data_IF_048019499470
#
_entry.id   IF_048019499470
#
_cell.length_a   1.000
_cell.length_b   1.000
_cell.length_c   1.000
_cell.angle_alpha   90.00
_cell.angle_beta   90.00
_cell.angle_gamma   90.00
#
_symmetry.space_group_name_H-M   'P 1'
#
loop_
_entity.id
_entity.type
_entity.pdbx_description
1 polymer ?
#
# COMPACT_ATOMS: atom_id res chain seq x y z
N UNK A 1 19.76 -18.78 1.80
CA UNK A 1 19.42 -19.30 0.31
C UNK A 1 20.28 -19.97 -0.48
N UNK A 2 19.92 -20.66 -1.53
CA UNK A 2 21.06 -20.99 -2.60
C UNK A 2 21.02 -19.86 -3.57
N UNK A 3 22.55 -20.04 -3.72
CA UNK A 3 22.91 -18.95 -5.04
C UNK A 3 21.86 -18.73 -6.16
N UNK A 4 20.97 -19.73 -6.72
CA UNK A 4 20.12 -19.02 -7.67
C UNK A 4 19.13 -18.56 -7.34
N UNK A 5 18.36 -18.56 -6.11
CA UNK A 5 17.76 -18.18 -5.62
C UNK A 5 17.97 -16.64 -5.27
N UNK A 6 19.02 -15.86 -4.78
CA UNK A 6 19.63 -14.85 -4.34
C UNK A 6 20.05 -14.20 -5.43
N UNK A 7 20.28 -14.77 -7.05
CA UNK A 7 20.28 -14.24 -8.30
C UNK A 7 19.20 -13.70 -9.16
N UNK A 8 18.08 -14.57 -8.50
CA UNK A 8 16.74 -14.47 -9.19
C UNK A 8 16.11 -13.24 -8.81
N UNK A 9 16.06 -12.94 -6.87
CA UNK A 9 16.14 -12.15 -6.00
C UNK A 9 16.54 -10.29 -6.01
N UNK A 10 18.34 -10.64 -6.72
CA UNK A 10 18.76 -9.37 -7.30
C UNK A 10 18.43 -9.16 -8.83
N UNK A 11 17.96 -9.73 -9.67
CA UNK A 11 17.85 -9.47 -10.57
C UNK A 11 16.51 -8.47 -10.74
N UNK A 12 15.31 -8.61 -9.59
CA UNK A 12 14.47 -7.79 -9.41
C UNK A 12 14.85 -6.36 -9.18
N UNK A 13 15.07 -5.41 -10.05
CA UNK A 13 15.16 -4.09 -9.75
C UNK A 13 14.36 -3.39 -8.72
N UNK A 14 13.57 -4.15 -7.58
CA UNK A 14 12.70 -3.40 -7.00
C UNK A 14 13.03 -2.55 -6.26
N UNK A 15 12.90 -1.07 -6.24
CA UNK A 15 12.78 0.18 -4.84
C UNK A 15 12.11 -0.34 -3.53
N UNK A 16 11.06 -0.32 -3.63
CA UNK A 16 10.26 -0.95 -2.27
C UNK A 16 10.27 -2.08 -1.81
N UNK A 17 11.61 -2.44 -2.03
CA UNK A 17 11.47 -4.62 -1.88
C UNK A 17 12.04 -4.79 -0.28
N UNK A 18 10.47 -5.22 -0.02
CA UNK A 18 9.84 -5.87 1.35
C UNK A 18 10.12 -7.56 0.81
N UNK A 19 11.55 -7.92 1.49
CA UNK A 19 12.59 -8.67 0.76
C UNK A 19 11.90 -10.26 1.36
N UNK A 20 10.99 -10.64 2.40
CA UNK A 20 10.13 -11.51 2.26
C UNK A 20 9.28 -11.98 1.74
N UNK A 21 9.00 -10.96 1.07
CA UNK A 21 7.44 -10.94 -0.37
C UNK A 21 8.46 -11.30 -1.73
N UNK A 22 9.64 -10.98 -1.71
CA UNK A 22 10.83 -10.83 -2.77
C UNK A 22 11.04 -12.15 -2.81
N UNK A 23 11.25 -12.77 -1.70
CA UNK A 23 11.63 -14.63 -1.59
C UNK A 23 10.43 -15.54 -2.31
N UNK A 24 9.46 -14.90 -1.40
CA UNK A 24 8.58 -15.47 -1.68
C UNK A 24 7.89 -16.19 -3.01
N UNK A 25 7.54 -14.46 -4.06
CA UNK A 25 7.74 -14.27 -5.22
C UNK A 25 8.61 -15.14 -6.42
N UNK A 26 9.77 -15.26 -5.72
CA UNK A 26 10.66 -15.75 -6.56
C UNK A 26 10.34 -17.14 -6.83
N UNK A 27 9.12 -18.02 -5.85
CA UNK A 27 8.52 -19.28 -5.98
C UNK A 27 9.54 -20.54 -5.53
N UNK A 28 10.83 -20.69 -5.42
CA UNK A 28 11.32 -21.84 -4.92
C UNK A 28 10.76 -22.40 -3.79
N UNK A 29 11.43 -23.93 -3.34
CA UNK A 29 10.74 -24.98 -2.45
C UNK A 29 11.58 -24.03 -0.96
N UNK A 30 10.53 -23.62 -0.36
CA UNK A 30 11.14 -22.95 1.03
C UNK A 30 10.89 -23.74 2.11
N UNK A 31 12.00 -24.01 3.04
CA UNK A 31 11.95 -24.58 4.59
C UNK A 31 12.22 -24.16 5.70
N UNK A 32 11.65 -24.41 6.86
CA UNK A 32 11.63 -23.33 7.74
C UNK A 32 13.27 -24.44 8.77
N UNK A 33 14.10 -23.56 9.51
CA UNK A 33 15.07 -24.09 9.90
C UNK A 33 15.09 -23.41 11.49
N UNK A 34 14.67 -24.66 12.72
CA UNK A 34 14.85 -24.04 13.66
C UNK A 34 16.15 -23.82 14.48
N UNK A 35 16.70 -22.60 14.84
CA UNK A 35 17.69 -22.17 15.57
C UNK A 35 17.45 -21.58 16.48
N UNK A 36 17.95 -21.82 18.13
CA UNK A 36 18.41 -21.05 19.10
C UNK A 36 19.46 -20.04 18.71
N UNK A 37 18.66 -18.56 19.10
CA UNK A 37 19.69 -17.29 18.05
C UNK A 37 20.09 -16.85 19.83
N UNK A 38 21.34 -16.48 19.59
CA UNK A 38 22.77 -16.16 20.71
C UNK A 38 22.02 -14.37 20.67
N UNK A 39 21.77 -14.02 22.08
CA UNK A 39 21.56 -13.01 22.24
C UNK A 39 22.62 -11.84 21.83
N UNK A 40 21.96 -10.53 21.37
CA UNK A 40 22.92 -9.48 21.01
C UNK A 40 24.14 -9.44 21.67
N UNK A 41 25.47 -8.88 20.85
CA UNK A 41 26.60 -8.95 21.92
C UNK A 41 26.37 -7.59 22.46
N UNK A 42 26.10 -5.94 22.01
CA UNK A 42 25.48 -5.13 22.31
C UNK A 42 24.52 -4.06 21.47
N UNK A 43 24.39 -3.21 22.09
CA UNK A 43 23.65 -1.87 21.08
C UNK A 43 21.95 -2.63 21.73
N UNK A 44 21.07 -1.05 22.08
CA UNK A 44 19.93 -1.48 22.18
C UNK A 44 19.06 -1.46 20.99
N UNK A 45 17.46 -2.16 20.69
CA UNK A 45 16.87 -2.31 19.45
C UNK A 45 16.46 -0.77 19.36
N UNK A 46 17.13 0.01 18.18
CA UNK A 46 16.39 1.50 17.44
C UNK A 46 15.24 1.26 16.81
N UNK A 47 14.64 -0.17 16.67
CA UNK A 47 13.55 -0.50 16.26
C UNK A 47 12.43 -0.11 16.78
N UNK A 48 11.47 0.74 16.73
CA UNK A 48 10.00 1.31 17.23
C UNK A 48 9.25 -0.06 16.93
N UNK A 49 9.11 -1.36 17.81
CA UNK A 49 8.60 -2.21 17.54
C UNK A 49 6.92 -1.90 16.77
N UNK A 50 6.13 -0.84 17.60
CA UNK A 50 5.12 -0.65 16.98
C UNK A 50 4.95 0.25 15.65
N UNK A 51 5.63 1.27 15.12
CA UNK A 51 5.33 1.96 14.05
C UNK A 51 6.76 1.30 12.76
N UNK A 52 7.60 0.40 13.41
CA UNK A 52 8.30 -0.09 12.49
C UNK A 52 7.44 -1.33 12.01
N UNK A 53 7.11 -2.17 12.99
CA UNK A 53 6.14 -3.14 12.33
C UNK A 53 4.85 -2.67 11.13
N UNK A 54 4.15 -1.42 11.98
CA UNK A 54 3.01 -1.09 10.76
C UNK A 54 3.67 -0.56 9.44
N UNK A 55 4.85 -0.01 9.44
CA UNK A 55 5.20 0.56 8.02
C UNK A 55 5.72 -0.74 7.26
N UNK A 56 6.53 -1.40 8.30
CA UNK A 56 6.66 -2.68 7.32
C UNK A 56 5.37 -3.90 7.15
N UNK A 57 4.33 -3.95 7.49
CA UNK A 57 3.17 -4.53 7.10
C UNK A 57 2.61 -3.66 5.75
N UNK A 58 2.39 -2.29 6.03
CA UNK A 58 1.70 -1.74 4.72
C UNK A 58 2.66 -1.44 3.52
N UNK A 59 3.91 -1.72 3.59
CA UNK A 59 4.39 -1.74 2.74
C UNK A 59 4.72 -3.15 2.03
N UNK A 60 4.26 -4.35 2.73
CA UNK A 60 3.88 -5.57 1.96
C UNK A 60 2.28 -5.62 1.58
N UNK A 61 1.33 -4.87 2.06
CA UNK A 61 0.18 -4.51 1.82
C UNK A 61 0.30 -3.56 -0.10
N UNK A 62 1.24 -2.64 -0.06
CA UNK A 62 1.04 -1.38 -0.90
C UNK A 62 1.64 -1.91 -2.20
N UNK A 63 2.94 -3.03 -2.10
CA UNK A 63 3.75 -3.69 -2.27
C UNK A 63 3.55 -5.02 -3.17
N UNK A 64 2.46 -5.97 -3.04
CA UNK A 64 2.30 -7.41 -3.33
C UNK A 64 0.63 -6.84 -3.77
N UNK A 65 -0.09 -5.97 -3.38
CA UNK A 65 -1.81 -6.36 -3.22
C UNK A 65 -2.40 -5.13 -3.94
N UNK A 66 -3.11 -5.35 -5.01
CA UNK A 66 -4.45 -4.35 -5.47
C UNK A 66 -5.27 -4.39 -4.53
N UNK A 67 -5.24 -5.03 -3.38
CA UNK A 67 -6.51 -5.62 -2.80
C UNK A 67 -7.45 -3.79 -1.96
N UNK A 68 -6.23 -3.31 -1.16
CA UNK A 68 -6.43 -1.93 -1.19
C UNK A 68 -7.32 -0.67 -2.25
N UNK A 69 -7.06 -1.27 -3.77
CA UNK A 69 -7.37 -0.16 -4.31
C UNK A 69 -8.81 -0.56 -4.81
N UNK A 70 -9.00 -2.21 -5.03
CA UNK A 70 -10.24 -2.78 -5.65
C UNK A 70 -10.96 -2.60 -4.57
N UNK A 71 -10.36 -2.42 -3.24
CA UNK A 71 -11.73 -2.03 -1.91
C UNK A 71 -11.97 -1.15 -1.89
N UNK A 72 -11.79 0.20 -2.11
CA UNK A 72 -11.97 1.65 -2.58
C UNK A 72 -12.94 1.82 -3.73
N UNK A 73 -12.58 1.06 -4.90
CA UNK A 73 -13.36 1.07 -5.76
C UNK A 73 -14.63 0.51 -5.85
N UNK A 74 -14.68 -0.51 -5.16
CA UNK A 74 -15.46 -1.28 -4.82
C UNK A 74 -16.92 -0.58 -3.88
N UNK A 75 -16.33 0.17 -3.04
CA UNK A 75 -16.87 0.84 -2.11
C UNK A 75 -17.65 2.13 -2.48
N UNK A 76 -16.87 2.85 -3.43
CA UNK A 76 -17.24 3.72 -4.43
C UNK A 76 -18.13 3.87 -5.35
N UNK A 77 -18.26 2.13 -6.05
CA UNK A 77 -19.34 1.99 -7.13
C UNK A 77 -20.63 1.75 -6.33
N UNK A 78 -20.65 1.10 -5.47
CA UNK A 78 -21.30 0.82 -4.09
C UNK A 78 -22.21 2.06 -3.68
N UNK A 79 -21.55 2.99 -2.96
CA UNK A 79 -21.90 4.28 -2.25
C UNK A 79 -22.58 5.16 -3.88
N UNK A 80 -22.10 5.37 -4.78
CA UNK A 80 -22.54 5.83 -6.16
C UNK A 80 -24.24 5.61 -6.49
N UNK A 81 -23.90 3.68 -7.17
CA UNK A 81 -25.70 3.88 -6.98
C UNK A 81 -26.21 3.61 -5.49
N UNK A 82 -25.97 3.50 -4.69
CA UNK A 82 -26.33 3.85 -3.83
C UNK A 82 -27.50 5.61 -3.70
N UNK A 83 -26.59 6.68 -3.88
CA UNK A 83 -27.01 7.61 -4.00
C UNK A 83 -27.82 7.94 -5.00
N UNK A 84 -27.84 7.03 -6.48
CA UNK A 84 -28.52 7.54 -7.44
C UNK A 84 -29.33 7.03 -7.19
N UNK A 85 -29.93 6.00 -6.47
CA UNK A 85 -31.50 5.51 -5.91
C UNK A 85 -32.11 6.67 -4.92
N UNK A 86 -31.08 6.98 -4.12
CA UNK A 86 -31.89 7.74 -3.48
C UNK A 86 -32.48 8.92 -3.89
N UNK A 87 -31.69 9.78 -4.88
CA UNK A 87 -31.70 10.48 -6.16
C UNK A 87 -33.16 10.42 -6.40
N UNK A 88 -33.23 9.12 -7.25
CA UNK A 88 -34.58 8.81 -8.06
C UNK A 88 -35.62 8.96 -6.69
N UNK A 89 -35.36 7.78 -5.75
CA UNK A 89 -36.85 8.27 -4.40
C UNK A 89 -36.79 10.08 -4.29
N UNK A 90 -35.88 10.88 -4.01
CA UNK A 90 -36.23 11.98 -3.53
C UNK A 90 -36.91 12.82 -4.92
N UNK A 91 -36.65 12.35 -6.23
CA UNK A 91 -36.82 13.26 -7.14
C UNK A 91 -38.91 12.72 -7.48
N UNK A 92 -38.92 11.83 -7.12
CA UNK A 92 -40.15 10.53 -7.59
C UNK A 92 -41.01 11.58 -6.26
N UNK A 93 -40.16 11.14 -4.86
CA UNK A 93 -41.49 12.40 -3.43
C UNK A 93 -41.54 13.23 -4.12
N UNK A 94 -40.74 14.30 -4.74
CA UNK A 94 -40.69 16.01 -4.98
C UNK A 94 -42.15 16.21 -5.90
N UNK A 95 -42.14 15.39 -6.97
CA UNK A 95 -42.92 15.40 -8.18
C UNK A 95 -44.14 15.08 -7.30
N UNK A 96 -44.63 14.20 -6.44
CA UNK A 96 -45.64 13.93 -5.90
C UNK A 96 -45.97 14.95 -4.85
N UNK A 97 -45.44 16.28 -4.74
CA UNK A 97 -45.76 17.35 -3.55
C UNK A 97 -44.91 17.42 -1.91
N UNK A 98 -44.02 16.04 -2.15
CA UNK A 98 -43.83 16.57 -0.26
C UNK A 98 -42.89 17.14 -0.17
N UNK A 99 -43.35 17.74 1.04
CA UNK A 99 -42.22 19.17 1.80
C UNK A 99 -41.18 18.69 2.29
N UNK A 100 -39.97 18.90 1.46
CA UNK A 100 -38.45 18.97 2.34
C UNK A 100 -38.75 20.14 3.63
N UNK A 101 -38.14 19.96 4.95
CA UNK A 101 -37.62 20.61 5.89
C UNK A 101 -36.13 21.74 4.94
N UNK A 102 -36.05 22.72 4.91
CA UNK A 102 -35.08 23.70 4.35
C UNK A 102 -34.04 23.38 5.58
N UNK A 103 -32.60 23.53 5.43
CA UNK A 103 -31.21 23.11 5.83
C UNK A 103 -31.28 22.28 7.58
N UNK A 104 -29.86 22.03 6.98
CA UNK A 104 -29.73 20.79 7.74
C UNK A 104 -28.69 20.30 8.19
N UNK A 105 -28.41 19.93 9.52
CA UNK A 105 -27.33 19.32 10.26
C UNK A 105 -27.14 18.48 8.89
N UNK A 106 -27.85 16.87 8.86
CA UNK A 106 -28.01 15.90 8.05
C UNK A 106 -27.15 16.28 6.38
N UNK A 107 -27.01 17.34 5.77
CA UNK A 107 -26.66 17.64 4.92
C UNK A 107 -25.29 17.91 5.07
N UNK A 108 -25.22 18.44 5.97
CA UNK A 108 -23.34 18.78 6.45
C UNK A 108 -22.56 17.33 6.86
N UNK A 109 -23.40 16.86 7.63
CA UNK A 109 -22.71 15.48 7.82
C UNK A 109 -22.80 14.50 6.67
N UNK A 110 -23.19 14.32 5.75
CA UNK A 110 -23.54 13.45 4.90
C UNK A 110 -22.31 13.93 3.98
N UNK A 111 -22.32 15.86 3.88
CA UNK A 111 -21.00 16.25 3.03
C UNK A 111 -19.52 15.67 3.33
N UNK A 112 -19.74 16.20 4.78
CA UNK A 112 -18.55 15.75 5.76
C UNK A 112 -17.66 14.08 5.60
N UNK A 113 -18.77 13.26 5.33
CA UNK A 113 -18.70 11.93 5.67
C UNK A 113 -17.93 11.49 4.19
N UNK A 114 -18.62 11.72 2.98
CA UNK A 114 -18.36 11.54 1.35
C UNK A 114 -17.41 12.35 1.22
N UNK A 115 -17.22 13.34 1.80
CA UNK A 115 -15.21 14.07 1.25
C UNK A 115 -14.32 13.39 2.37
N UNK A 116 -14.51 13.07 3.08
CA UNK A 116 -13.69 11.94 4.46
C UNK A 116 -13.20 10.69 3.25
N UNK A 117 -14.62 10.16 3.14
CA UNK A 117 -14.51 8.77 2.24
C UNK A 117 -13.62 9.57 0.71
N UNK A 118 -13.69 10.38 0.81
CA UNK A 118 -13.36 10.97 -1.04
C UNK A 118 -11.42 11.16 -0.88
N UNK A 119 -11.22 11.93 0.10
CA UNK A 119 -9.44 12.30 0.61
C UNK A 119 -8.95 11.17 0.48
N UNK A 120 -9.53 10.01 1.63
CA UNK A 120 -9.00 8.60 2.30
C UNK A 120 -8.36 8.32 0.77
N UNK A 121 -9.54 7.72 -0.12
CA UNK A 121 -8.87 7.37 -1.78
C UNK A 121 -8.46 7.81 -2.50
N UNK A 122 -8.18 9.31 -2.85
CA UNK A 122 -7.11 9.45 -3.09
C UNK A 122 -5.60 9.92 -2.56
N UNK A 123 -5.44 9.77 -1.31
CA UNK A 123 -4.42 9.17 -0.11
C UNK A 123 -3.60 7.94 -0.75
N UNK A 124 -4.91 6.69 -0.76
CA UNK A 124 -3.97 5.45 -1.08
C UNK A 124 -4.16 5.65 -2.91
N UNK A 125 -4.65 6.37 -3.49
CA UNK A 125 -4.53 6.25 -4.91
C UNK A 125 -2.92 6.70 -5.18
N UNK A 126 -2.61 8.07 -4.02
CA UNK A 126 -1.66 8.96 -4.07
C UNK A 126 -0.50 7.67 -4.09
N UNK A 127 -0.46 7.15 -2.77
CA UNK A 127 0.72 6.16 -2.43
C UNK A 127 0.64 5.05 -3.57
N UNK A 128 0.03 4.59 -4.53
CA UNK A 128 0.09 3.43 -5.85
C UNK A 128 1.19 4.76 -6.69
N UNK A 129 0.50 6.00 -7.06
CA UNK A 129 0.89 6.58 -7.92
C UNK A 129 2.59 6.95 -7.41
N UNK A 130 2.88 7.37 -6.46
CA UNK A 130 4.19 7.60 -5.69
C UNK A 130 4.81 6.37 -6.13
N UNK A 131 4.64 5.11 -5.45
CA UNK A 131 5.45 3.70 -5.71
C UNK A 131 5.82 4.03 -7.27
N UNK A 132 4.64 4.11 -8.35
CA UNK A 132 4.92 3.76 -9.44
C UNK A 132 5.71 5.17 -10.29
N UNK A 133 6.27 6.05 -9.55
CA UNK A 133 7.09 6.90 -9.98
C UNK A 133 8.56 6.92 -9.15
N UNK A 134 8.53 6.11 -8.18
CA UNK A 134 10.08 5.88 -7.43
C UNK A 134 10.55 4.59 -8.92
N UNK A 135 9.73 3.88 -9.01
CA UNK A 135 9.81 2.75 -9.71
C UNK A 135 10.30 3.21 -11.15
N UNK A 136 9.59 3.85 -12.07
CA UNK A 136 9.97 4.66 -13.18
C UNK A 136 10.97 5.76 -13.57
N UNK A 137 11.38 6.21 -11.96
CA UNK A 137 12.73 7.17 -12.30
C UNK A 137 14.02 6.18 -12.16
N UNK A 138 13.94 5.08 -11.94
CA UNK A 138 15.03 4.16 -11.83
C UNK A 138 16.26 4.70 -11.37
N UNK A 139 16.25 5.54 -10.29
CA UNK A 139 17.51 6.24 -9.60
C UNK A 139 18.28 5.38 -8.79
N UNK A 140 19.92 4.97 -9.09
CA UNK A 140 20.04 4.10 -8.16
C UNK A 140 20.24 4.19 -6.36
N UNK A 141 20.27 3.36 -5.53
CA UNK A 141 19.90 3.54 -4.24
C UNK A 141 21.33 3.84 -3.92
N UNK A 142 21.90 3.52 -4.46
CA UNK A 142 23.75 3.93 -4.00
C UNK A 142 24.28 4.23 -5.13
N UNK A 143 25.52 5.41 -4.89
CA UNK A 143 26.95 5.50 -6.19
C UNK A 143 27.75 4.83 -5.06
N UNK A 144 28.59 4.53 -5.87
CA UNK A 144 29.89 3.89 -4.80
C UNK A 144 31.05 4.43 -5.63
N UNK A 145 31.29 5.19 -4.66
CA UNK A 145 32.74 6.06 -4.72
C UNK A 145 33.77 5.13 -4.67
N UNK A 146 34.07 4.09 -4.10
CA UNK A 146 35.70 3.47 -4.67
C UNK A 146 35.07 1.58 -4.14
N UNK A 147 35.73 1.03 -4.92
CA UNK A 147 36.08 -0.51 -4.74
C UNK A 147 37.18 -0.77 -4.16
N UNK A 148 37.13 -1.55 -2.87
CA UNK A 148 38.43 -2.22 -2.50
C UNK A 148 38.27 -3.58 -2.12
N UNK A 149 39.17 -4.11 -2.89
CA UNK A 149 39.45 -5.83 -2.66
C UNK A 149 38.62 -6.53 -3.67
N UNK A 150 37.84 -5.76 -4.40
CA UNK A 150 37.39 -6.45 -5.55
C UNK A 150 37.80 -6.57 -7.03
N UNK A 151 38.44 -7.69 -7.95
CA UNK A 151 38.96 -7.56 -8.96
C UNK A 151 37.83 -6.96 -9.41
N UNK A 152 38.30 -5.71 -10.78
CA UNK A 152 37.97 -5.01 -11.74
C UNK A 152 37.91 -6.19 -12.90
N UNK A 153 36.60 -6.92 -13.25
CA UNK A 153 36.41 -7.69 -14.15
C UNK A 153 36.14 -6.65 -15.49
N UNK A 154 37.28 -6.97 -16.24
CA UNK A 154 36.92 -5.83 -17.64
C UNK A 154 35.51 -6.14 -18.15
#
# INVERSE_FOLDING_TARGET
MSRRVVDNVVALKERHGFLRGLVGLVGFRQTSVLYDRDPRAGGSGKYNRFLGSLVIGLNGVFGFSLYPLRLISAAGIAFSAFAFVLGIIYFILKLAGAHFPVGNPTIVIIVTFFSGIQLLSLGVMGEYIGRIYDETRERPKYIIESRHGFDEKP
#
